data_IF_688937177366
#
_entry.id   IF_688937177366
#
_cell.length_a   1.000
_cell.length_b   1.000
_cell.length_c   1.000
_cell.angle_alpha   90.00
_cell.angle_beta   90.00
_cell.angle_gamma   90.00
#
_symmetry.space_group_name_H-M   'P 1'
#
loop_
_entity.id
_entity.type
_entity.pdbx_description
1 polymer ?
#
# COMPACT_ATOMS: atom_id res chain seq x y z
N UNK A 1 -14.56 16.28 -29.23
CA UNK A 1 -14.72 15.65 -28.12
C UNK A 1 -12.82 15.45 -28.34
N UNK A 2 -12.13 16.35 -27.64
CA UNK A 2 -10.72 16.70 -27.82
C UNK A 2 -9.71 15.39 -27.07
N UNK A 3 -8.66 15.07 -27.72
CA UNK A 3 -7.57 14.63 -27.44
C UNK A 3 -7.47 14.57 -25.53
N UNK A 4 -7.47 15.79 -25.52
CA UNK A 4 -7.36 16.21 -23.80
C UNK A 4 -8.48 15.64 -22.91
N UNK A 5 -9.86 15.99 -23.60
CA UNK A 5 -10.97 15.00 -22.73
C UNK A 5 -10.68 13.69 -22.31
N UNK A 6 -9.83 12.94 -23.52
CA UNK A 6 -9.95 11.42 -23.14
C UNK A 6 -8.63 11.05 -22.21
N UNK A 7 -7.38 11.81 -22.53
CA UNK A 7 -6.03 11.68 -21.36
C UNK A 7 -6.72 11.74 -20.08
N UNK A 8 -7.44 13.34 -20.08
CA UNK A 8 -8.20 13.31 -18.59
C UNK A 8 -9.19 12.34 -18.37
N UNK A 9 -9.76 11.59 -19.02
CA UNK A 9 -10.81 10.97 -18.42
C UNK A 9 -10.70 9.75 -18.36
N UNK A 10 -9.43 9.05 -18.99
CA UNK A 10 -8.60 7.85 -19.24
C UNK A 10 -7.64 8.01 -18.00
N UNK A 11 -6.96 9.46 -17.16
CA UNK A 11 -6.28 9.06 -15.97
C UNK A 11 -7.07 9.48 -14.98
N UNK A 12 -8.05 10.28 -15.06
CA UNK A 12 -9.38 9.77 -13.65
C UNK A 12 -9.88 8.54 -13.21
N UNK A 13 -10.54 7.67 -14.91
CA UNK A 13 -10.24 6.32 -14.54
C UNK A 13 -9.61 5.48 -14.01
N UNK A 14 -8.16 5.32 -14.27
CA UNK A 14 -7.22 4.89 -14.16
C UNK A 14 -6.88 5.25 -12.45
N UNK A 15 -6.86 6.74 -12.03
CA UNK A 15 -7.27 6.59 -10.48
C UNK A 15 -8.27 6.06 -9.67
N UNK A 16 -9.07 6.03 -10.07
CA UNK A 16 -10.99 4.91 -9.78
C UNK A 16 -10.29 3.67 -9.78
N UNK A 17 -9.37 3.11 -10.17
CA UNK A 17 -8.96 1.68 -9.95
C UNK A 17 -8.30 1.58 -9.01
N UNK A 18 -8.80 0.37 -8.23
CA UNK A 18 -8.15 -0.06 -6.75
C UNK A 18 -6.58 0.09 -6.92
N UNK A 19 -5.89 0.48 -5.85
CA UNK A 19 -3.99 0.72 -6.21
C UNK A 19 -3.56 -0.65 -6.67
N UNK A 20 -3.67 -1.65 -5.76
CA UNK A 20 -3.54 -3.13 -6.18
C UNK A 20 -2.98 -3.57 -7.65
N UNK A 21 -4.78 -2.89 -8.73
CA UNK A 21 -5.07 -3.02 -9.75
C UNK A 21 -3.79 -2.60 -10.79
N UNK A 22 -3.66 -1.16 -10.08
CA UNK A 22 -3.01 -0.34 -11.38
C UNK A 22 -1.10 -1.01 -10.89
N UNK A 23 -1.16 -1.39 -9.47
CA UNK A 23 0.15 -2.08 -9.40
C UNK A 23 0.44 -3.10 -10.06
N UNK A 24 -0.72 -3.74 -10.35
CA UNK A 24 -0.58 -5.12 -11.06
C UNK A 24 -0.28 -4.85 -12.72
N UNK A 25 -1.08 -4.11 -13.34
CA UNK A 25 -1.23 -3.58 -14.84
C UNK A 25 0.25 -2.67 -15.12
N UNK A 26 1.31 -2.10 -13.84
CA UNK A 26 2.29 -1.28 -14.26
C UNK A 26 3.19 -2.90 -14.14
N UNK A 27 3.06 -3.91 -13.24
CA UNK A 27 4.09 -5.24 -13.38
C UNK A 27 3.77 -5.30 -14.55
N UNK A 28 2.34 -5.85 -14.83
CA UNK A 28 2.40 -6.92 -16.27
C UNK A 28 3.26 -6.60 -17.45
N UNK A 29 2.71 -4.74 -18.19
CA UNK A 29 3.27 -3.92 -19.02
C UNK A 29 5.18 -4.06 -18.87
N UNK A 30 5.70 -3.55 -17.82
CA UNK A 30 7.02 -4.22 -17.34
C UNK A 30 7.40 -5.31 -17.72
N UNK A 31 6.79 -6.01 -17.43
CA UNK A 31 7.34 -7.46 -17.81
C UNK A 31 7.11 -8.26 -19.00
N UNK A 32 6.29 -7.68 -19.98
CA UNK A 32 6.06 -7.63 -21.08
C UNK A 32 7.25 -7.20 -21.83
N UNK A 33 6.90 -5.99 -21.91
CA UNK A 33 8.22 -5.10 -22.67
C UNK A 33 9.23 -6.21 -22.80
N UNK A 34 9.79 -5.72 -21.59
CA UNK A 34 10.99 -6.97 -21.24
C UNK A 34 10.93 -8.19 -21.78
N UNK A 35 10.22 -8.67 -21.71
CA UNK A 35 9.73 -10.08 -22.77
C UNK A 35 9.81 -10.53 -23.94
N UNK A 36 9.36 -9.06 -24.49
CA UNK A 36 9.06 -9.13 -26.01
C UNK A 36 10.30 -8.64 -26.21
N UNK A 37 11.48 -7.51 -25.73
CA UNK A 37 12.64 -7.63 -25.66
C UNK A 37 13.47 -8.94 -26.18
N UNK A 38 13.59 -9.48 -24.73
CA UNK A 38 14.35 -10.92 -24.86
C UNK A 38 14.29 -11.76 -25.98
N UNK A 39 12.86 -11.84 -26.42
CA UNK A 39 12.54 -12.77 -27.48
C UNK A 39 13.26 -12.19 -29.06
N UNK A 40 13.35 -10.85 -29.15
CA UNK A 40 13.37 -10.54 -30.75
C UNK A 40 15.17 -10.25 -30.26
N UNK A 41 15.85 -10.26 -29.21
CA UNK A 41 17.22 -10.33 -29.02
C UNK A 41 17.21 -11.91 -29.26
N UNK A 42 16.78 -13.13 -29.32
CA UNK A 42 17.50 -14.46 -28.57
C UNK A 42 16.76 -15.09 -30.69
N UNK A 43 16.00 -14.34 -31.25
CA UNK A 43 15.21 -14.49 -32.43
C UNK A 43 16.56 -14.08 -33.64
N UNK A 44 16.97 -12.45 -33.15
CA UNK A 44 18.14 -12.17 -34.13
C UNK A 44 19.42 -13.29 -33.79
N UNK A 45 20.04 -13.03 -32.88
CA UNK A 45 21.19 -13.46 -32.69
C UNK A 45 20.97 -15.20 -32.71
N UNK A 46 20.30 -15.90 -32.07
CA UNK A 46 20.35 -17.50 -32.76
C UNK A 46 19.52 -18.10 -33.90
N UNK A 47 18.99 -17.07 -34.97
CA UNK A 47 17.68 -17.81 -35.66
C UNK A 47 16.69 -18.76 -35.28
N UNK A 48 16.58 -18.44 -33.88
CA UNK A 48 15.59 -19.63 -33.61
C UNK A 48 14.17 -18.97 -33.74
N UNK A 49 13.16 -19.74 -34.41
CA UNK A 49 11.95 -19.50 -34.26
C UNK A 49 10.79 -20.29 -33.66
N UNK A 50 10.79 -19.22 -32.71
CA UNK A 50 10.04 -19.18 -31.25
C UNK A 50 8.54 -19.14 -31.68
N UNK A 51 7.77 -19.93 -31.52
CA UNK A 51 6.33 -20.65 -31.24
C UNK A 51 5.52 -19.22 -30.62
N UNK A 52 4.81 -18.88 -31.33
CA UNK A 52 4.30 -17.66 -30.74
C UNK A 52 3.04 -18.25 -29.57
N UNK A 53 3.06 -19.46 -29.72
CA UNK A 53 1.98 -20.17 -28.41
C UNK A 53 2.53 -20.54 -27.74
N UNK A 54 3.65 -21.03 -27.87
CA UNK A 54 4.91 -21.24 -26.61
C UNK A 54 5.42 -19.91 -25.76
N UNK A 55 5.74 -19.19 -26.45
CA UNK A 55 5.86 -17.74 -25.77
C UNK A 55 4.81 -17.13 -25.21
N UNK A 56 3.44 -17.36 -25.16
CA UNK A 56 2.98 -16.33 -24.61
C UNK A 56 2.05 -17.09 -23.52
N UNK A 57 2.18 -18.84 -23.44
CA UNK A 57 2.19 -19.89 -22.67
C UNK A 57 3.24 -19.40 -21.37
N UNK A 58 4.60 -19.26 -21.65
CA UNK A 58 5.46 -19.22 -20.92
C UNK A 58 5.29 -17.53 -20.25
N UNK A 59 4.75 -16.86 -20.90
CA UNK A 59 4.50 -14.82 -20.44
C UNK A 59 2.93 -15.41 -19.32
N UNK A 60 2.64 -15.75 -19.65
CA UNK A 60 1.00 -16.29 -18.78
C UNK A 60 1.53 -16.89 -17.70
N UNK A 61 2.37 -17.71 -17.44
CA UNK A 61 2.62 -18.98 -16.47
C UNK A 61 3.80 -17.76 -15.54
N UNK A 62 4.68 -16.98 -15.98
CA UNK A 62 5.99 -16.73 -15.19
C UNK A 62 5.65 -15.50 -15.33
N UNK A 63 5.22 -14.86 -16.10
CA UNK A 63 4.68 -13.36 -16.22
C UNK A 63 3.19 -12.52 -15.63
N UNK A 64 2.66 -13.42 -15.59
CA UNK A 64 0.98 -13.00 -15.00
C UNK A 64 0.51 -13.38 -13.77
N UNK A 65 0.79 -15.14 -14.00
CA UNK A 65 0.28 -16.03 -12.34
C UNK A 65 1.45 -15.20 -11.39
N UNK A 66 2.48 -15.12 -11.18
CA UNK A 66 3.10 -14.84 -9.88
C UNK A 66 2.62 -13.45 -9.43
N UNK A 67 2.96 -12.12 -10.35
CA UNK A 67 2.28 -10.94 -9.62
C UNK A 67 0.55 -11.21 -9.47
N UNK A 68 0.02 -11.66 -9.71
CA UNK A 68 -1.68 -11.62 -9.10
C UNK A 68 -1.38 -12.52 -8.22
N UNK A 69 -0.78 -13.65 -7.99
CA UNK A 69 -0.73 -14.07 -6.45
C UNK A 69 -0.28 -13.28 -5.47
N UNK A 70 0.94 -12.54 -5.78
CA UNK A 70 1.37 -11.26 -5.19
C UNK A 70 0.23 -10.17 -4.83
N UNK A 71 -0.20 -9.67 -5.66
CA UNK A 71 -1.66 -8.95 -5.68
C UNK A 71 -2.47 -9.16 -5.14
N UNK A 72 -3.05 -10.09 -5.51
CA UNK A 72 -4.20 -10.96 -4.64
C UNK A 72 -3.94 -10.75 -3.13
N UNK A 73 -2.54 -11.42 -2.63
CA UNK A 73 -2.31 -11.62 -1.10
C UNK A 73 -2.32 -10.26 -0.11
N UNK A 74 -1.77 -9.29 -1.04
CA UNK A 74 -1.80 -7.91 -0.56
C UNK A 74 -3.34 -7.12 -0.60
N UNK A 75 -3.60 -7.35 -1.64
CA UNK A 75 -4.80 -6.37 -2.08
C UNK A 75 -5.76 -5.92 -1.06
N UNK A 76 -6.17 -6.61 -0.22
CA UNK A 76 -7.09 -6.05 0.75
C UNK A 76 -6.73 -5.51 2.18
N UNK A 77 -5.22 -5.10 2.13
CA UNK A 77 -4.56 -4.38 3.25
C UNK A 77 -4.44 -3.16 2.61
N UNK A 78 -3.70 -3.22 1.32
CA UNK A 78 -2.67 -2.65 0.21
C UNK A 78 -4.21 -1.21 0.17
N UNK A 79 -5.24 -2.17 -0.42
CA UNK A 79 -6.58 -1.39 -0.87
C UNK A 79 -7.08 -0.70 0.03
N UNK A 80 -6.92 -1.48 1.46
CA UNK A 80 -7.58 -0.23 2.43
C UNK A 80 -6.51 0.21 2.82
N UNK A 81 -5.32 0.65 2.95
CA UNK A 81 -4.40 1.76 3.13
C UNK A 81 -4.58 2.86 2.38
N UNK A 82 -4.98 2.72 1.09
CA UNK A 82 -5.34 4.16 0.16
C UNK A 82 -6.73 4.23 0.00
N UNK A 83 -7.91 3.52 0.67
CA UNK A 83 -9.00 4.37 0.31
C UNK A 83 -9.32 5.16 1.62
N UNK A 84 -10.19 5.63 1.41
CA UNK A 84 -11.08 6.92 1.85
C UNK A 84 -12.04 6.16 2.84
N UNK A 85 -11.69 4.51 3.26
CA UNK A 85 -12.89 4.03 4.52
C UNK A 85 -12.31 4.64 5.60
N UNK A 86 -13.49 5.40 5.94
CA UNK A 86 -13.15 5.67 7.75
C UNK A 86 -13.11 4.33 9.12
N UNK A 87 -13.46 3.44 8.09
CA UNK A 87 -13.72 1.81 9.78
C UNK A 87 -12.73 1.30 9.68
N UNK A 88 -12.41 1.09 11.02
CA UNK A 88 -11.14 0.84 11.89
C UNK A 88 -10.79 -0.67 10.85
N UNK A 89 -9.43 -1.07 10.71
CA UNK A 89 -9.36 -2.61 10.04
C UNK A 89 -10.09 -3.40 11.36
N UNK A 90 -10.30 -4.57 10.61
CA UNK A 90 -10.69 -6.14 11.68
C UNK A 90 -9.56 -6.85 11.11
N UNK A 91 -8.54 -6.73 10.56
CA UNK A 91 -7.39 -7.36 10.54
C UNK A 91 -6.69 -8.69 11.44
N UNK A 92 -6.64 -9.59 11.06
CA UNK A 92 -5.99 -10.32 12.24
C UNK A 92 -4.61 -9.87 12.35
N UNK A 93 -4.15 -10.49 13.76
CA UNK A 93 -3.27 -9.60 14.14
C UNK A 93 -3.02 -8.15 14.54
N UNK A 94 -3.83 -7.72 14.73
CA UNK A 94 -3.89 -6.09 14.92
C UNK A 94 -3.88 -6.18 16.02
N UNK A 95 -3.08 -4.99 16.78
CA UNK A 95 -3.60 -3.87 18.02
C UNK A 95 -3.89 -2.89 17.97
N UNK A 96 -4.91 -2.76 18.76
CA UNK A 96 -5.54 -1.76 19.08
C UNK A 96 -4.91 -0.76 20.75
N UNK A 97 -4.70 0.61 20.62
CA UNK A 97 -4.47 0.89 21.77
C UNK A 97 -5.36 2.20 21.71
N UNK A 98 -5.96 2.80 22.99
CA UNK A 98 -6.08 4.61 23.22
C UNK A 98 -5.06 4.69 24.01
N UNK A 99 -4.43 6.18 23.08
CA UNK A 99 -3.47 6.80 24.09
C UNK A 99 -4.35 8.01 24.44
N UNK A 100 -3.79 9.21 25.84
CA UNK A 100 -4.45 10.38 25.65
C UNK A 100 -3.21 11.19 25.29
N UNK A 101 -3.64 11.86 24.66
CA UNK A 101 -2.84 13.12 24.02
C UNK A 101 -3.06 14.32 24.35
N UNK A 102 -2.17 15.46 25.16
CA UNK A 102 -2.11 16.54 25.21
C UNK A 102 -2.24 17.69 24.36
N UNK A 103 -2.91 17.51 23.64
CA UNK A 103 -2.47 18.66 22.52
C UNK A 103 -2.25 19.90 23.26
N UNK A 104 -1.36 21.09 22.52
CA UNK A 104 -0.78 22.23 23.21
C UNK A 104 -1.76 23.64 22.59
N UNK A 105 -1.98 22.76 21.02
CA UNK A 105 -2.79 23.83 20.11
C UNK A 105 -4.33 23.95 19.96
N UNK A 106 -4.76 24.80 19.14
CA UNK A 106 -6.38 24.59 18.66
C UNK A 106 -6.75 23.68 17.85
N UNK A 107 -5.76 23.05 17.26
CA UNK A 107 -5.56 21.79 15.61
C UNK A 107 -4.85 20.83 16.74
N UNK A 108 -5.17 19.88 17.47
CA UNK A 108 -4.40 19.05 17.63
C UNK A 108 -3.89 18.07 17.07
N UNK A 109 -4.85 17.81 16.41
CA UNK A 109 -4.54 16.76 15.01
C UNK A 109 -3.66 16.92 14.26
N UNK A 110 -3.43 18.42 13.48
CA UNK A 110 -2.15 18.83 12.68
C UNK A 110 -1.06 18.31 13.55
N UNK A 111 -0.95 18.64 14.91
CA UNK A 111 0.18 18.17 15.70
C UNK A 111 0.30 16.91 15.50
N UNK A 112 -0.72 15.86 15.92
CA UNK A 112 -0.14 14.32 15.59
C UNK A 112 0.40 14.39 13.97
N UNK A 113 -0.55 14.92 13.10
CA UNK A 113 0.21 14.11 12.12
C UNK A 113 1.33 14.88 11.55
N UNK A 114 1.73 15.60 12.12
CA UNK A 114 3.38 16.35 11.44
C UNK A 114 4.46 15.30 12.71
N UNK A 115 3.43 14.72 14.23
CA UNK A 115 4.46 14.01 14.81
C UNK A 115 5.03 12.59 13.93
N UNK A 116 3.52 12.40 13.53
CA UNK A 116 3.50 10.88 13.08
C UNK A 116 4.63 11.14 11.43
N UNK A 117 4.52 12.35 10.56
CA UNK A 117 4.94 12.66 9.41
C UNK A 117 6.64 12.57 9.79
N UNK A 118 7.39 12.81 10.82
CA UNK A 118 8.69 13.20 10.73
C UNK A 118 9.09 11.49 11.17
N UNK A 119 8.47 10.35 11.67
CA UNK A 119 8.94 9.47 11.79
C UNK A 119 8.44 8.31 10.89
N UNK A 120 7.17 8.17 10.49
CA UNK A 120 6.48 7.43 9.06
C UNK A 120 5.76 8.08 8.16
N UNK A 121 5.90 7.31 6.99
CA UNK A 121 5.15 7.44 6.13
C UNK A 121 3.42 8.02 5.71
N UNK A 122 2.69 9.25 5.83
CA UNK A 122 1.18 8.86 5.85
C UNK A 122 0.96 8.91 4.72
N UNK A 123 -0.32 7.86 4.89
CA UNK A 123 -0.71 6.92 3.09
C UNK A 123 -1.96 7.66 2.99
N UNK A 124 -2.48 8.21 4.08
CA UNK A 124 -3.78 8.74 3.57
C UNK A 124 -4.18 9.98 5.31
N UNK A 125 -4.94 10.98 4.77
CA UNK A 125 -5.32 11.88 5.93
C UNK A 125 -6.65 12.56 5.50
N UNK A 126 -7.51 12.63 6.75
CA UNK A 126 -8.80 13.05 6.68
C UNK A 126 -8.69 14.05 7.64
N UNK A 127 -8.72 15.43 7.59
CA UNK A 127 -8.92 16.61 8.84
C UNK A 127 -10.48 16.18 9.12
N UNK A 128 -11.35 16.51 8.59
CA UNK A 128 -12.47 16.68 8.59
C UNK A 128 -13.10 15.56 9.43
N UNK A 129 -12.53 14.51 9.07
CA UNK A 129 -12.82 12.80 10.33
C UNK A 129 -11.79 12.67 11.34
N UNK A 130 -10.72 13.62 11.62
CA UNK A 130 -9.58 13.02 12.27
C UNK A 130 -8.85 11.78 11.83
N UNK A 131 -8.78 11.35 10.91
CA UNK A 131 -7.80 10.22 10.69
C UNK A 131 -7.08 10.14 10.09
N UNK A 132 -6.03 9.22 9.93
CA UNK A 132 -4.72 9.16 9.63
C UNK A 132 -4.29 7.66 9.62
N UNK A 133 -3.76 7.31 8.17
CA UNK A 133 -3.67 6.06 7.87
C UNK A 133 -1.92 5.89 7.51
N UNK A 134 -1.28 5.60 7.94
CA UNK A 134 0.10 5.23 7.91
C UNK A 134 0.96 3.64 8.27
N UNK A 135 2.59 4.22 7.31
CA UNK A 135 3.20 2.61 7.21
C UNK A 135 4.39 3.16 7.82
N UNK A 136 4.97 1.98 8.36
CA UNK A 136 6.47 2.20 8.66
C UNK A 136 8.03 1.84 7.78
N UNK A 137 7.35 1.34 6.93
CA UNK A 137 8.37 0.86 5.54
C UNK A 137 7.49 0.99 4.20
N UNK A 138 8.86 1.33 3.13
CA UNK A 138 7.70 1.78 1.60
C UNK A 138 8.19 0.63 0.67
N UNK A 139 10.05 -0.45 1.41
CA UNK A 139 10.25 -1.45 0.42
C UNK A 139 9.22 -3.09 -0.12
N UNK A 140 9.31 -3.13 -1.40
CA UNK A 140 9.05 -4.07 -2.07
C UNK A 140 8.97 -5.93 -1.02
N UNK A 141 10.25 -6.02 -0.40
CA UNK A 141 10.71 -6.29 0.38
C UNK A 141 10.37 -6.81 1.67
N UNK A 142 9.79 -5.68 2.21
CA UNK A 142 9.14 -5.52 3.29
C UNK A 142 7.89 -4.13 3.21
N UNK A 143 7.14 -4.63 3.25
CA UNK A 143 6.18 -3.88 3.47
C UNK A 143 5.43 -2.60 4.53
N UNK A 144 6.29 -3.47 5.88
CA UNK A 144 6.30 -2.42 6.91
C UNK A 144 4.83 -3.12 7.78
N UNK A 145 4.55 -2.53 8.82
CA UNK A 145 3.56 -2.41 9.68
C UNK A 145 2.76 -1.11 9.15
N UNK A 146 1.49 -1.26 8.70
CA UNK A 146 -0.29 -0.66 8.79
C UNK A 146 -0.33 -0.19 9.49
N UNK A 147 -0.48 1.30 9.77
CA UNK A 147 -1.03 1.92 10.91
C UNK A 147 -2.23 2.85 10.68
N UNK A 148 -3.04 2.66 11.58
CA UNK A 148 -4.91 3.56 11.35
C UNK A 148 -4.47 4.48 12.73
N UNK A 149 -4.81 5.70 12.79
CA UNK A 149 -5.33 6.20 13.85
C UNK A 149 -6.22 7.23 13.09
N UNK A 150 -7.22 7.47 15.03
CA UNK A 150 -8.50 8.35 14.68
C UNK A 150 -7.98 9.30 15.86
N UNK A 151 -8.66 10.66 15.87
CA UNK A 151 -8.55 11.56 17.55
C UNK A 151 -9.88 11.08 17.51
N UNK A 152 -10.16 10.97 18.88
CA UNK A 152 -11.62 11.09 19.52
C UNK A 152 -11.48 12.14 20.70
N UNK A 153 -12.45 13.05 20.25
CA UNK A 153 -12.33 14.16 21.18
C UNK A 153 -11.37 15.00 21.71
N UNK A 154 -10.61 15.33 20.71
CA UNK A 154 -9.30 16.25 20.69
C UNK A 154 -8.39 15.59 22.28
N UNK A 155 -8.19 14.78 22.60
CA UNK A 155 -7.71 14.29 24.11
C UNK A 155 -7.18 12.54 23.48
N UNK A 156 -8.14 12.22 22.95
CA UNK A 156 -7.95 10.62 23.23
C UNK A 156 -7.76 10.31 21.41
N UNK A 157 -6.50 9.21 21.20
CA UNK A 157 -6.24 8.60 20.24
C UNK A 157 -5.84 7.61 20.37
N UNK A 158 -7.30 7.07 19.08
CA UNK A 158 -7.16 4.88 19.09
C UNK A 158 -6.18 4.95 17.56
N UNK A 159 -5.26 4.16 18.38
CA UNK A 159 -4.71 3.72 17.44
C UNK A 159 -4.38 2.04 17.27
N UNK A 160 -4.28 1.96 15.57
CA UNK A 160 -4.45 0.67 15.37
C UNK A 160 -3.42 0.51 14.50
N UNK A 161 -2.35 -1.00 14.89
CA UNK A 161 -0.97 -1.34 14.12
C UNK A 161 -1.72 -2.50 13.65
N UNK A 162 -1.03 -2.94 12.44
CA UNK A 162 -1.68 -3.93 11.64
C UNK A 162 -0.43 -4.66 11.25
N UNK A 163 0.06 -5.63 11.29
CA UNK A 163 0.57 -6.50 10.31
C UNK A 163 0.60 -7.03 9.28
N UNK A 164 1.07 -6.72 8.38
CA UNK A 164 0.98 -7.69 7.14
C UNK A 164 0.66 -8.84 6.75
N UNK A 165 1.74 -9.45 7.42
CA UNK A 165 1.81 -10.89 7.44
C UNK A 165 1.18 -11.40 9.20
N UNK A 166 0.48 -11.88 9.02
CA UNK A 166 -0.28 -11.57 10.96
C UNK A 166 0.74 -12.94 11.30
N UNK A 167 0.78 -13.95 10.13
CA UNK A 167 1.53 -15.34 10.73
C UNK A 167 2.89 -15.32 11.46
N UNK A 168 3.88 -14.04 10.74
CA UNK A 168 4.97 -14.01 11.40
C UNK A 168 5.16 -13.51 12.77
N UNK A 169 6.06 -14.29 13.83
CA UNK A 169 6.46 -13.98 14.94
C UNK A 169 7.37 -12.33 14.95
N UNK A 170 7.64 -12.52 13.82
CA UNK A 170 8.92 -11.38 13.61
C UNK A 170 7.41 -10.03 13.64
N UNK A 171 6.90 -10.05 12.82
CA UNK A 171 5.84 -8.69 13.01
C UNK A 171 4.85 -8.66 13.60
N UNK A 172 4.68 -9.55 14.59
CA UNK A 172 4.05 -9.84 16.03
C UNK A 172 4.89 -8.53 16.84
N UNK A 173 6.37 -9.13 16.99
CA UNK A 173 7.27 -8.18 17.77
C UNK A 173 7.49 -7.00 17.37
N UNK A 174 7.20 -6.63 15.96
CA UNK A 174 7.51 -5.13 15.58
C UNK A 174 5.61 -4.64 15.66
N UNK A 175 5.25 -5.16 15.58
CA UNK A 175 3.52 -4.72 16.07
C UNK A 175 3.76 -3.61 17.46
N UNK A 176 4.54 -4.84 18.58
CA UNK A 176 4.36 -4.56 19.94
C UNK A 176 4.90 -3.05 20.41
N UNK A 177 6.75 -3.13 19.39
CA UNK A 177 7.11 -2.42 20.04
C UNK A 177 6.93 -1.35 18.96
N UNK A 178 6.48 -0.94 17.72
CA UNK A 178 6.10 0.29 17.52
C UNK A 178 4.85 1.12 18.07
N UNK A 179 4.11 -0.04 18.68
CA UNK A 179 3.12 0.40 19.66
C UNK A 179 3.78 1.16 20.91
N UNK A 180 4.49 0.69 21.46
CA UNK A 180 5.45 1.15 22.48
C UNK A 180 5.99 2.53 21.86
N UNK A 181 7.06 2.81 20.58
CA UNK A 181 6.95 3.72 20.40
C UNK A 181 6.18 4.89 20.06
N UNK A 182 5.11 4.43 19.64
CA UNK A 182 3.92 5.27 19.59
C UNK A 182 3.69 6.19 20.62
N UNK A 183 3.56 5.43 21.71
CA UNK A 183 3.23 5.69 23.26
C UNK A 183 4.12 7.41 23.70
N UNK A 184 5.49 6.60 22.89
CA UNK A 184 6.53 7.92 23.54
C UNK A 184 6.25 8.69 22.45
N UNK A 185 6.08 8.92 21.33
CA UNK A 185 5.53 9.98 20.09
C UNK A 185 4.86 11.02 20.64
N UNK A 186 3.21 10.40 21.11
CA UNK A 186 2.38 10.56 21.15
C UNK A 186 1.80 11.11 22.96
N UNK A 187 2.53 10.14 23.63
CA UNK A 187 2.35 10.71 25.48
C UNK A 187 2.87 11.69 25.66
#
# INVERSE_FOLDING_TARGET
MGLESWFLARGSNFNRMRFTFRLYLYWVSIFLAFYVGIIVVVCFLWRVQVNLWQAALVFFIVGMIPPAIITYYFSKRLDYMESDDPDPPSFSGQKTELFHFNGRTEYPFDEVMQRIDRQWIISYSDRKKNILKFRTDARMTSWGLGGYLKMEDKEKILVIIYPINPRSKREKLMVEQLLQLMKSVLG
#
